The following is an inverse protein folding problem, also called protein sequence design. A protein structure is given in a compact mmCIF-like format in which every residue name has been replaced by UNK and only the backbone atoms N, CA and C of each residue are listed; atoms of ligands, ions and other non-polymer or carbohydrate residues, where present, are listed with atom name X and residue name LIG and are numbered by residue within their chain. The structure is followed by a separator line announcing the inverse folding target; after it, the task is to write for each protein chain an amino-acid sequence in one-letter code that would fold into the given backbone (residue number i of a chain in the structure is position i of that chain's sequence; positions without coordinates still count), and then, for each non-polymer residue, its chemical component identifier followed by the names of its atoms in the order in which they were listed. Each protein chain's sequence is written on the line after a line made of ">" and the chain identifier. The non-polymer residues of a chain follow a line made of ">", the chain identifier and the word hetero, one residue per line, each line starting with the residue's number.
data_IF_772063496524
#
_entry.id   IF_772063496524
#
_cell.length_a   1.000
_cell.length_b   1.000
_cell.length_c   1.000
_cell.angle_alpha   90.00
_cell.angle_beta   90.00
_cell.angle_gamma   90.00
#
_symmetry.space_group_name_H-M   'P 1'
#
loop_
_entity.id
_entity.type
_entity.pdbx_description
1 polymer ?
#
# COMPACT_ATOMS: atom_id res chain seq x y z
N UNK A 1 2.26 21.48 3.79
CA UNK A 1 1.21 20.78 3.22
C UNK A 1 1.27 20.10 1.52
N UNK A 2 1.82 20.92 0.95
CA UNK A 2 2.76 20.50 -0.49
C UNK A 2 3.51 19.36 -0.19
N UNK A 3 4.69 19.72 0.10
CA UNK A 3 5.77 19.02 0.48
C UNK A 3 5.68 17.78 1.06
N UNK A 4 4.60 17.80 2.26
CA UNK A 4 4.43 16.29 2.96
C UNK A 4 3.26 15.41 2.26
N UNK A 5 2.32 16.00 1.66
CA UNK A 5 1.69 15.33 0.25
C UNK A 5 2.78 15.03 -0.89
N UNK A 6 3.31 15.65 -1.29
CA UNK A 6 4.27 15.22 -2.14
C UNK A 6 5.30 13.56 -1.98
N UNK A 7 5.87 13.92 -0.64
CA UNK A 7 6.24 13.08 0.21
C UNK A 7 5.60 11.73 0.48
N UNK A 8 4.44 11.53 0.78
CA UNK A 8 3.21 10.54 0.97
C UNK A 8 2.84 9.92 -0.39
N UNK A 9 3.16 10.70 -1.49
CA UNK A 9 2.46 10.32 -2.99
C UNK A 9 3.75 9.61 -2.86
N UNK A 10 5.18 9.96 -3.06
CA UNK A 10 6.29 8.67 -3.63
C UNK A 10 6.23 7.61 -2.37
N UNK A 11 5.97 7.71 -1.25
CA UNK A 11 5.79 6.47 -0.07
C UNK A 11 4.87 5.89 -0.75
N UNK A 12 3.97 6.37 -1.52
CA UNK A 12 2.82 5.14 -1.94
C UNK A 12 3.34 4.57 -2.90
N UNK A 13 3.99 5.17 -3.82
CA UNK A 13 4.36 4.70 -5.21
C UNK A 13 3.61 4.24 -6.10
N UNK A 14 2.60 5.36 -6.87
CA UNK A 14 1.64 4.66 -7.56
C UNK A 14 2.06 4.40 -8.62
N UNK A 15 3.05 4.86 -9.60
CA UNK A 15 3.77 4.02 -10.48
C UNK A 15 3.99 2.50 -10.39
N UNK A 16 4.77 1.86 -9.30
CA UNK A 16 4.98 1.09 -8.80
C UNK A 16 4.45 -0.12 -8.72
N UNK A 17 3.15 0.41 -8.34
CA UNK A 17 1.83 -0.12 -7.94
C UNK A 17 0.28 -0.75 -9.10
N UNK A 18 1.16 0.39 -10.24
CA UNK A 18 0.12 -0.14 -11.65
C UNK A 18 -0.10 -1.39 -12.26
N UNK A 19 1.22 -2.30 -12.42
CA UNK A 19 1.28 -3.94 -12.32
C UNK A 19 0.47 -4.38 -11.71
N UNK A 20 0.46 -4.61 -10.28
CA UNK A 20 0.41 -5.18 -9.51
C UNK A 20 -1.45 -4.84 -9.50
N UNK A 21 -1.98 -3.39 -9.18
CA UNK A 21 -3.40 -3.74 -9.16
C UNK A 21 -3.84 -4.01 -10.54
N UNK A 22 -3.20 -4.10 -11.87
CA UNK A 22 -3.35 -4.59 -12.99
C UNK A 22 -3.76 -6.31 -12.88
N UNK A 23 -2.69 -6.89 -12.03
CA UNK A 23 -2.56 -8.54 -12.05
C UNK A 23 -3.89 -9.23 -11.54
N UNK A 24 -4.02 -8.06 -10.55
CA UNK A 24 -5.58 -8.62 -9.41
C UNK A 24 -6.58 -7.92 -10.47
N UNK A 25 -7.09 -6.91 -11.22
CA UNK A 25 -7.95 -6.52 -11.61
C UNK A 25 -8.42 -7.27 -13.01
N UNK A 26 -7.46 -7.59 -13.73
CA UNK A 26 -7.24 -8.63 -14.72
C UNK A 26 -8.30 -9.70 -14.51
N UNK A 27 -8.21 -10.12 -13.36
CA UNK A 27 -9.07 -11.69 -12.49
C UNK A 27 -10.54 -11.35 -12.64
N UNK A 28 -10.65 -9.88 -13.08
CA UNK A 28 -12.06 -9.60 -12.80
C UNK A 28 -13.17 -9.50 -14.48
N UNK A 29 -14.15 -9.07 -14.26
CA UNK A 29 -14.64 -8.80 -15.76
C UNK A 29 -14.88 -7.32 -15.99
N UNK A 30 -14.28 -6.70 -16.86
CA UNK A 30 -13.94 -5.21 -17.45
C UNK A 30 -14.97 -4.72 -16.74
N UNK A 31 -15.81 -4.37 -16.54
CA UNK A 31 -17.05 -3.76 -16.08
C UNK A 31 -16.90 -3.24 -14.73
N UNK A 32 -16.76 -4.60 -13.90
CA UNK A 32 -16.44 -3.87 -12.75
C UNK A 32 -14.65 -3.31 -11.94
N UNK A 33 -13.63 -4.04 -12.97
CA UNK A 33 -12.76 -3.48 -12.57
C UNK A 33 -12.34 -1.70 -12.23
N UNK A 34 -13.15 -1.10 -12.80
CA UNK A 34 -13.39 0.50 -11.60
C UNK A 34 -13.99 0.24 -11.02
N UNK A 35 -14.74 -0.03 -10.28
CA UNK A 35 -15.91 -0.29 -9.37
C UNK A 35 -14.67 -0.50 -8.54
N UNK A 36 -14.71 -1.59 -8.49
CA UNK A 36 -13.79 -2.62 -7.45
C UNK A 36 -12.39 -1.45 -7.47
N UNK A 37 -11.74 -0.82 -8.04
CA UNK A 37 -10.44 -0.03 -7.78
C UNK A 37 -10.67 1.39 -7.25
N UNK A 38 -11.96 1.51 -7.34
CA UNK A 38 -12.31 3.29 -6.90
C UNK A 38 -12.76 2.64 -5.16
N UNK A 39 -13.33 1.70 -4.83
CA UNK A 39 -13.65 1.22 -3.41
C UNK A 39 -12.58 0.71 -3.13
N UNK A 40 -11.62 0.06 -2.87
CA UNK A 40 -10.39 -0.20 -2.54
C UNK A 40 -9.78 0.96 -2.08
N UNK A 41 -9.42 2.35 -2.98
CA UNK A 41 -8.82 3.19 -3.04
C UNK A 41 -9.49 4.19 -2.26
N UNK A 42 -11.01 3.96 -2.49
CA UNK A 42 -11.54 4.78 -1.22
C UNK A 42 -11.43 3.97 0.43
N UNK A 43 -11.48 2.89 0.99
CA UNK A 43 -10.50 2.55 1.85
C UNK A 43 -9.50 2.45 2.49
N UNK A 44 -8.54 2.78 1.41
CA UNK A 44 -7.18 2.78 1.58
C UNK A 44 -7.56 4.49 2.07
N UNK A 45 -7.94 4.97 1.53
CA UNK A 45 -8.53 6.57 2.15
C UNK A 45 -8.54 7.02 3.92
N UNK A 46 -9.71 5.75 3.71
CA UNK A 46 -10.68 5.68 5.07
C UNK A 46 -9.03 5.41 5.78
N UNK A 47 -8.37 3.81 5.83
CA UNK A 47 -7.27 3.54 6.54
C UNK A 47 -6.46 4.64 6.93
N UNK A 48 -5.66 5.52 5.70
CA UNK A 48 -4.73 6.28 6.22
C UNK A 48 -5.17 7.52 6.83
N UNK A 49 -6.97 7.84 6.97
CA UNK A 49 -7.47 9.16 7.85
C UNK A 49 -7.35 8.54 9.68
N UNK A 50 -7.75 7.16 9.46
CA UNK A 50 -7.64 6.55 10.63
C UNK A 50 -6.96 6.20 11.27
N UNK A 51 -5.54 6.03 10.41
CA UNK A 51 -4.27 5.87 11.35
C UNK A 51 -3.53 7.36 11.08
N UNK A 52 -3.97 8.54 10.46
CA UNK A 52 -3.56 9.96 11.02
C UNK A 52 -3.80 10.11 12.02
N UNK A 53 -5.27 9.91 12.56
CA UNK A 53 -5.94 10.80 13.77
C UNK A 53 -6.14 9.37 14.70
N UNK A 54 -5.59 8.35 14.83
CA UNK A 54 -6.08 7.43 15.87
C UNK A 54 -4.75 6.09 15.89
N UNK A 55 -3.76 6.51 14.90
CA UNK A 55 -2.75 5.50 14.66
C UNK A 55 -1.78 5.34 16.32
N UNK A 56 -1.62 6.22 16.51
CA UNK A 56 -0.53 6.47 18.19
C UNK A 56 -1.82 5.30 19.05
N UNK A 57 -2.81 5.88 19.31
CA UNK A 57 -3.74 5.15 20.62
C UNK A 57 -4.31 3.89 19.69
N UNK A 58 -4.11 3.40 18.90
CA UNK A 58 -4.57 2.08 18.43
C UNK A 58 -3.19 1.07 18.43
N UNK A 59 -2.37 1.57 18.07
CA UNK A 59 -1.01 0.68 18.46
C UNK A 59 -0.43 0.82 19.92
N UNK A 60 -0.77 1.54 20.48
CA UNK A 60 -0.94 1.56 22.25
C UNK A 60 -1.52 0.64 23.02
N UNK A 61 -2.69 0.81 22.03
CA UNK A 61 -3.91 -0.11 22.79
C UNK A 61 -3.62 -1.59 22.42
N UNK A 62 -3.26 -1.71 21.16
CA UNK A 62 -2.96 -3.15 20.71
C UNK A 62 -1.69 -3.96 21.06
N UNK A 63 -1.05 -2.92 21.79
CA UNK A 63 0.58 -2.84 22.37
C UNK A 63 1.58 -3.42 21.12
N UNK A 64 0.85 -3.03 19.68
CA UNK A 64 1.69 -2.91 18.60
C UNK A 64 2.75 -2.32 18.34
N UNK A 65 4.10 -2.46 18.20
CA UNK A 65 5.34 -1.56 17.88
C UNK A 65 5.19 -1.19 16.37
N UNK A 66 5.75 -0.10 15.87
CA UNK A 66 5.37 0.01 15.36
C UNK A 66 6.80 -0.61 14.21
N UNK A 67 8.28 -0.70 14.52
CA UNK A 67 8.65 -2.56 13.97
C UNK A 67 8.00 -3.24 13.57
N UNK A 68 7.42 -3.93 14.35
CA UNK A 68 6.45 -4.69 14.26
C UNK A 68 5.68 -4.56 12.93
N UNK A 69 4.79 -3.89 13.13
CA UNK A 69 3.76 -3.02 11.81
C UNK A 69 4.82 -3.21 10.83
N UNK A 70 5.81 -2.41 10.38
CA UNK A 70 6.77 -2.17 9.29
C UNK A 70 7.48 -3.68 8.76
N UNK A 71 7.76 -4.55 10.28
CA UNK A 71 7.88 -5.75 9.34
C UNK A 71 6.90 -7.35 9.10
N UNK A 72 5.77 -6.77 9.92
CA UNK A 72 4.27 -7.67 9.36
C UNK A 72 3.84 -7.64 7.52
N UNK A 73 3.98 -6.13 7.21
CA UNK A 73 3.88 -5.16 6.41
C UNK A 73 4.66 -5.93 5.18
N UNK A 74 6.37 -6.21 5.44
CA UNK A 74 6.85 -6.41 4.34
C UNK A 74 6.78 -7.74 3.83
N UNK A 75 6.18 -8.93 4.96
CA UNK A 75 6.57 -10.19 4.91
C UNK A 75 5.07 -10.35 4.20
N UNK A 76 4.20 -9.59 4.01
CA UNK A 76 2.62 -9.51 3.32
C UNK A 76 3.04 -9.16 1.82
N UNK A 77 3.94 -8.20 1.98
CA UNK A 77 4.25 -7.61 0.36
C UNK A 77 4.81 -8.78 -0.06
N UNK A 78 6.36 -9.21 0.08
CA UNK A 78 7.47 -10.14 0.25
C UNK A 78 6.78 -11.68 -0.60
N UNK A 79 5.39 -11.55 0.37
CA UNK A 79 4.83 -13.06 -0.13
C UNK A 79 4.19 -12.50 -1.45
N UNK A 80 3.06 -11.44 -1.53
CA UNK A 80 2.67 -10.91 -2.59
C UNK A 80 3.35 -10.76 -3.89
N UNK A 81 4.50 -10.33 -3.92
CA UNK A 81 5.64 -9.95 -5.04
C UNK A 81 5.88 -11.19 -5.60
N UNK A 82 6.12 -12.36 -4.56
CA UNK A 82 6.94 -13.70 -4.97
C UNK A 82 5.55 -14.08 -6.24
N UNK A 83 4.24 -13.69 -6.34
CA UNK A 83 3.15 -14.50 -6.48
C UNK A 83 3.03 -13.53 -7.83
N UNK A 84 3.44 -12.50 -8.03
CA UNK A 84 3.77 -12.04 -9.39
C UNK A 84 5.27 -12.35 -10.06
N UNK A 85 6.48 -13.15 -9.39
CA UNK A 85 7.45 -13.07 -10.23
C UNK A 85 7.49 -14.90 -10.50
N UNK A 86 6.59 -15.43 -9.62
CA UNK A 86 6.37 -17.23 -9.77
C UNK A 86 5.07 -17.44 -9.65
N UNK A 87 3.99 -17.39 -11.17
CA UNK A 87 2.49 -17.44 -10.77
C UNK A 87 2.60 -19.15 -10.39
N UNK A 88 3.58 -19.59 -10.71
CA UNK A 88 3.29 -21.37 -10.12
C UNK A 88 2.85 -21.34 -8.81
N UNK A 89 3.53 -20.32 -7.94
CA UNK A 89 3.31 -20.18 -6.28
C UNK A 89 1.75 -19.72 -6.25
N UNK A 90 0.71 -20.17 -6.12
CA UNK A 90 -0.63 -20.34 -5.99
C UNK A 90 -0.67 -19.98 -4.43
N UNK A 91 -0.75 -18.88 -3.35
CA UNK A 91 -1.00 -18.75 -2.19
C UNK A 91 -2.57 -19.10 -2.23
N UNK A 92 -2.63 -20.23 -1.46
CA UNK A 92 -4.24 -21.14 -1.44
C UNK A 92 -4.90 -19.47 -0.31
N UNK A 93 -4.57 -18.32 -1.01
CA UNK A 93 -5.91 -16.99 -0.83
C UNK A 93 -6.50 -17.33 -1.82
N UNK A 94 -6.67 -18.03 -2.65
CA UNK A 94 -7.99 -18.09 -3.36
C UNK A 94 -8.77 -19.11 -2.99
N UNK A 95 -9.28 -18.74 -2.23
CA UNK A 95 -10.74 -19.51 -1.97
C UNK A 95 -12.02 -20.12 -3.22
N UNK A 96 -11.65 -20.98 -3.28
CA UNK A 96 -12.37 -21.91 -4.39
C UNK A 96 -13.99 -21.05 -3.84
N UNK A 97 -14.59 -19.93 -4.76
CA UNK A 97 -15.80 -19.47 -4.97
C UNK A 97 -15.19 -17.85 -5.06
N UNK A 98 -16.32 -17.31 -6.03
CA UNK A 98 -16.22 -15.97 -6.56
C UNK A 98 -16.15 -15.05 -5.54
N UNK A 99 -14.98 -14.89 -4.62
CA UNK A 99 -14.86 -13.94 -3.95
C UNK A 99 -14.10 -12.75 -4.35
N UNK A 100 -14.62 -11.85 -4.65
CA UNK A 100 -13.93 -10.59 -5.58
C UNK A 100 -13.21 -9.97 -4.18
N UNK A 101 -11.80 -9.40 -4.90
CA UNK A 101 -10.49 -9.07 -3.98
C UNK A 101 -11.24 -8.16 -2.86
N UNK A 102 -11.16 -8.65 -1.91
CA UNK A 102 -12.03 -7.72 -0.85
C UNK A 102 -11.27 -7.26 0.31
N UNK A 103 -10.97 -6.10 0.05
CA UNK A 103 -10.19 -5.12 1.10
C UNK A 103 -8.73 -5.04 1.24
N UNK A 104 -8.17 -6.83 1.15
CA UNK A 104 -6.84 -7.15 1.10
C UNK A 104 -6.54 -8.23 -0.12
N UNK A 105 -5.85 -7.80 -0.14
CA UNK A 105 -4.60 -6.80 -0.62
C UNK A 105 -4.19 -5.45 -1.19
N UNK A 106 -5.39 -4.98 -1.80
CA UNK A 106 -5.24 -3.72 -3.02
C UNK A 106 -5.17 -2.13 -1.98
N UNK A 107 -6.27 -1.98 -0.96
CA UNK A 107 -6.34 -1.35 0.23
C UNK A 107 -4.92 -1.40 1.06
N UNK A 108 -4.94 -2.43 2.09
CA UNK A 108 -4.29 -2.42 2.93
C UNK A 108 -3.68 -4.01 2.70
N UNK A 109 -1.93 -4.19 2.41
CA UNK A 109 -1.04 -3.21 2.51
C UNK A 109 -0.73 -2.58 1.57
N UNK A 110 -0.91 -2.57 0.24
CA UNK A 110 -0.42 -2.18 -0.88
C UNK A 110 -0.83 -0.55 -0.85
N UNK A 111 -1.94 -0.21 -1.17
CA UNK A 111 -2.22 1.30 -1.38
C UNK A 111 -1.89 1.74 0.20
N UNK A 112 -2.35 1.73 1.09
CA UNK A 112 -2.20 2.40 2.62
C UNK A 112 -0.98 1.46 2.84
N UNK A 113 0.05 1.43 2.31
CA UNK A 113 1.42 0.54 2.83
C UNK A 113 1.52 0.80 4.16
N UNK A 114 2.63 -0.15 4.74
CA UNK A 114 3.29 0.05 6.12
C UNK A 114 4.08 1.67 6.33
N UNK A 115 4.76 1.90 5.34
CA UNK A 115 5.67 3.35 5.54
C UNK A 115 4.55 4.51 5.62
N UNK A 116 3.61 4.12 4.16
CA UNK A 116 2.71 5.06 4.62
C UNK A 116 1.60 5.34 5.65
N UNK A 117 1.34 4.27 6.16
CA UNK A 117 0.90 4.17 7.73
C UNK A 117 1.77 4.99 9.10
N UNK A 118 2.97 4.69 8.46
CA UNK A 118 3.64 4.81 9.45
C UNK A 118 4.16 6.31 9.64
N UNK A 119 4.63 6.82 8.17
CA UNK A 119 4.43 8.49 8.50
C UNK A 119 3.11 9.29 8.13
N UNK A 120 1.71 8.63 7.82
CA UNK A 120 0.99 9.60 8.46
C UNK A 120 0.42 9.42 10.17
N UNK A 121 0.65 8.49 10.66
CA UNK A 121 1.04 8.43 11.78
C UNK A 121 1.96 9.18 13.10
N UNK A 122 3.09 9.29 11.91
CA UNK A 122 4.33 10.37 12.80
C UNK A 122 4.13 11.64 12.70
N UNK A 123 2.92 11.98 10.99
CA UNK A 123 2.72 13.65 10.73
C UNK A 123 1.02 13.70 12.54
N UNK A 124 0.59 12.99 12.77
CA UNK A 124 -0.92 12.50 13.74
C UNK A 124 -0.20 12.91 14.93
N UNK A 125 1.10 11.92 15.21
CA UNK A 125 1.77 12.44 16.67
C UNK A 125 2.06 13.35 16.97
N UNK A 126 2.95 14.56 16.14
CA UNK A 126 3.23 15.65 16.45
C UNK A 126 2.45 17.17 15.85
N UNK A 127 1.34 16.58 16.39
CA UNK A 127 0.13 17.86 16.29
C UNK A 127 -0.31 18.53 17.29
N UNK A 128 -0.52 19.69 16.69
CA UNK A 128 -0.55 20.80 18.16
C UNK A 128 -2.07 21.10 17.23
N UNK A 129 -3.34 21.51 17.96
CA UNK A 129 -4.34 21.58 18.53
C UNK A 129 -4.84 23.03 17.30
N UNK A 130 -5.31 22.40 16.46
CA UNK A 130 -5.62 23.38 14.99
C UNK A 130 -4.96 23.11 13.46
N UNK A 131 -3.74 22.36 13.85
CA UNK A 131 -3.36 21.97 12.54
C UNK A 131 -3.69 20.31 11.23
N UNK A 132 -5.02 19.95 12.12
CA UNK A 132 -5.80 18.92 11.60
C UNK A 132 -6.05 18.72 10.06
N UNK A 133 -6.39 20.32 9.77
CA UNK A 133 -7.49 20.73 8.27
C UNK A 133 -6.09 20.63 7.14
N UNK A 134 -4.58 20.84 7.91
CA UNK A 134 -3.78 20.99 6.84
C UNK A 134 -3.30 19.86 6.69
N UNK A 135 -3.28 18.51 7.33
CA UNK A 135 -2.75 17.40 7.17
C UNK A 135 -3.82 16.14 6.61
N UNK A 136 -4.94 16.22 7.20
CA UNK A 136 -6.11 15.75 6.19
C UNK A 136 -5.92 16.06 5.10
N UNK A 137 -5.74 17.24 4.69
CA UNK A 137 -5.71 17.82 2.74
C UNK A 137 -4.33 16.90 2.50
N UNK A 138 -3.54 17.30 2.99
CA UNK A 138 -2.23 16.51 2.43
C UNK A 138 -2.33 15.25 2.31
N UNK A 139 -2.95 14.28 3.19
CA UNK A 139 -3.33 12.94 2.64
C UNK A 139 -3.87 13.05 1.67
N UNK A 140 -5.11 13.49 1.69
CA UNK A 140 -6.03 13.78 0.36
C UNK A 140 -5.56 14.10 -0.92
N UNK A 141 -4.90 14.84 -0.68
CA UNK A 141 -4.35 15.34 -2.11
C UNK A 141 -3.27 14.18 -2.38
N UNK A 142 -2.37 13.45 -1.47
CA UNK A 142 -1.77 12.47 -2.04
C UNK A 142 -2.34 11.38 -2.57
N UNK A 143 -3.58 11.18 -1.86
CA UNK A 143 -4.35 9.61 -2.22
C UNK A 143 -5.19 10.43 -4.02
N UNK A 144 -5.67 11.30 -3.72
CA UNK A 144 -6.08 12.05 -5.06
C UNK A 144 -4.87 11.86 -6.13
N UNK A 145 -3.73 11.95 -6.40
CA UNK A 145 -2.63 12.25 -6.99
C UNK A 145 -2.64 10.84 -7.50
N UNK A 146 -2.20 10.05 -6.47
CA UNK A 146 -1.74 8.51 -6.56
C UNK A 146 -3.35 7.30 -7.15
N UNK A 147 -4.26 8.13 -6.79
CA UNK A 147 -5.70 7.70 -7.55
C UNK A 147 -6.01 7.68 -8.83
N UNK A 148 -5.70 8.90 -9.54
CA UNK A 148 -5.42 9.31 -10.70
C UNK A 148 -4.67 8.36 -11.78
N UNK A 149 -3.31 8.48 -10.96
CA UNK A 149 -2.30 7.56 -11.56
C UNK A 149 -2.75 6.06 -12.32
N UNK A 150 -3.03 5.39 -10.90
CA UNK A 150 -3.18 4.07 -10.81
C UNK A 150 -5.05 3.81 -11.92
N UNK A 151 -5.45 5.08 -11.80
CA UNK A 151 -6.80 5.08 -13.21
C UNK A 151 -6.80 5.05 -14.44
N UNK A 152 -5.70 6.08 -14.45
CA UNK A 152 -5.30 6.44 -15.79
C UNK A 152 -4.17 4.67 -16.17
N UNK A 153 -3.38 4.26 -15.34
CA UNK A 153 -2.27 3.12 -15.45
C UNK A 153 -3.15 2.30 -16.33
N UNK A 154 -4.73 1.84 -15.63
CA UNK A 154 -5.21 0.78 -16.07
C UNK A 154 -5.96 0.90 -17.58
N UNK A 155 -6.02 2.17 -17.79
CA UNK A 155 -5.98 2.35 -19.76
C UNK A 155 -4.77 2.11 -20.05
N UNK A 156 -4.08 2.84 -19.86
CA UNK A 156 -2.49 2.47 -20.04
C UNK A 156 -1.96 1.42 -20.30
N UNK A 157 -2.25 0.13 -19.92
CA UNK A 157 -2.37 -1.23 -19.62
C UNK A 157 -2.66 -1.81 -20.79
N UNK A 158 -3.95 -1.22 -21.62
CA UNK A 158 -4.33 -1.96 -23.42
C UNK A 158 -3.23 -1.32 -24.22
N UNK A 159 -2.69 -0.40 -24.17
CA UNK A 159 -1.92 -0.29 -25.02
C UNK A 159 -0.51 -0.98 -24.67
N UNK A 160 0.27 -1.61 -23.79
CA UNK A 160 1.36 -2.48 -23.97
C UNK A 160 1.34 -4.09 -24.15
N UNK A 161 -0.27 -4.25 -24.16
CA UNK A 161 -0.48 -5.72 -25.00
C UNK A 161 -0.34 -6.62 -23.64
N UNK A 162 -0.50 -8.02 -23.69
CA UNK A 162 -0.79 -8.90 -22.87
C UNK A 162 0.77 -9.82 -22.60
N UNK A 163 1.24 -9.48 -23.51
CA UNK A 163 3.14 -9.56 -22.93
C UNK A 163 3.92 -8.68 -22.39
N UNK A 164 3.59 -7.33 -22.58
CA UNK A 164 4.12 -6.34 -22.39
C UNK A 164 3.62 -6.45 -20.82
N UNK A 165 2.57 -6.70 -20.51
CA UNK A 165 1.83 -6.37 -19.02
C UNK A 165 2.67 -7.83 -18.09
N UNK A 166 3.27 -8.69 -18.70
CA UNK A 166 3.43 -10.09 -18.10
C UNK A 166 5.01 -9.91 -17.40
N UNK A 167 5.58 -8.69 -18.25
CA UNK A 167 7.02 -8.85 -18.52
C UNK A 167 7.06 -7.51 -17.38
N UNK A 168 6.13 -6.34 -17.46
CA UNK A 168 5.93 -5.61 -16.04
C UNK A 168 5.83 -6.39 -14.75
N UNK A 169 4.91 -7.35 -15.00
CA UNK A 169 4.69 -7.46 -13.74
C UNK A 169 5.57 -8.53 -13.05
N UNK A 170 6.26 -9.06 -13.70
CA UNK A 170 7.24 -9.95 -13.44
C UNK A 170 8.87 -8.98 -12.53
N UNK A 171 8.67 -7.88 -13.82
CA UNK A 171 9.74 -7.00 -13.37
C UNK A 171 9.18 -5.75 -12.18
N UNK A 172 8.08 -5.58 -11.64
CA UNK A 172 7.73 -5.13 -10.96
C UNK A 172 7.53 -5.86 -9.33
N UNK A 173 7.21 -7.25 -9.92
CA UNK A 173 7.54 -8.27 -8.79
C UNK A 173 9.10 -8.72 -8.21
N UNK A 174 10.06 -8.09 -8.45
CA UNK A 174 11.46 -8.13 -8.61
C UNK A 174 11.42 -6.84 -7.97
N UNK A 175 11.25 -6.03 -8.04
CA UNK A 175 11.38 -4.91 -7.63
C UNK A 175 10.76 -4.63 -5.75
N UNK A 176 9.55 -5.23 -5.80
CA UNK A 176 8.49 -5.44 -4.57
C UNK A 176 9.11 -6.45 -4.00
N UNK A 177 10.08 -7.14 -4.11
CA UNK A 177 10.82 -8.39 -3.35
C UNK A 177 12.31 -7.35 -2.69
N UNK A 178 12.42 -6.49 -3.38
CA UNK A 178 13.94 -5.93 -2.65
C UNK A 178 13.00 -4.79 -2.03
N UNK A 179 12.42 -4.16 -2.33
CA UNK A 179 11.92 -3.30 -1.57
C UNK A 179 10.87 -3.86 0.15
N UNK A 180 10.50 -5.33 -0.10
CA UNK A 180 9.80 -5.38 0.75
C UNK A 180 11.13 -5.96 1.77
N UNK A 181 12.50 -6.29 1.19
CA UNK A 181 13.32 -6.90 2.39
C UNK A 181 14.48 -5.53 2.54
N UNK A 182 14.11 -4.48 1.86
CA UNK A 182 14.70 -3.33 2.87
C UNK A 182 13.81 -2.85 3.74
N UNK A 183 12.47 -3.09 3.87
CA UNK A 183 11.01 -2.79 4.48
C UNK A 183 11.89 -3.96 5.83
N UNK A 184 11.72 -5.07 5.69
CA UNK A 184 12.49 -6.18 6.76
C UNK A 184 13.40 -5.41 7.48
N UNK A 185 14.93 -5.18 6.71
CA UNK A 185 16.27 -4.85 7.28
C UNK A 185 15.70 -3.54 7.76
N UNK A 186 14.84 -2.23 7.58
CA UNK A 186 14.45 -1.16 8.20
C UNK A 186 13.81 -1.61 9.43
N UNK A 187 12.71 -2.69 9.56
CA UNK A 187 11.85 -2.50 10.34
C UNK A 187 12.91 -3.28 11.87
N UNK A 188 13.31 -4.89 11.28
CA UNK A 188 14.85 -5.25 12.76
C UNK A 188 15.80 -4.34 13.09
N UNK A 189 16.01 -2.84 12.08
CA UNK A 189 17.19 -2.30 12.96
C UNK A 189 15.98 -1.04 13.47
N UNK A 190 15.35 -0.41 13.56
CA UNK A 190 14.51 0.10 14.36
C UNK A 190 14.14 -0.24 15.76
N UNK A 191 13.81 -2.08 15.69
CA UNK A 191 13.56 -2.48 16.61
C UNK A 191 15.38 -3.24 17.75
N UNK A 192 15.96 -3.12 16.85
CA UNK A 192 17.12 -3.17 18.12
C UNK A 192 18.03 -1.47 18.32
N UNK A 193 17.00 -0.60 17.34
CA UNK A 193 17.40 0.96 18.39
C UNK A 193 16.50 0.75 19.52
N UNK A 194 15.26 0.13 19.46
CA UNK A 194 14.21 0.55 20.83
C UNK A 194 14.86 0.09 21.94
N UNK A 195 15.35 -1.16 21.85
CA UNK A 195 15.93 -2.48 22.71
C UNK A 195 17.35 -1.65 22.91
N UNK A 196 17.80 -1.05 22.65
CA UNK A 196 19.29 -0.70 22.84
C UNK A 196 19.15 1.24 23.56
N UNK A 197 17.62 1.12 23.59
CA UNK A 197 17.43 2.29 24.06
C UNK A 197 16.96 2.56 25.41
N UNK A 198 16.14 0.99 25.60
CA UNK A 198 15.79 0.93 27.52
C UNK A 198 17.03 0.06 28.48
#
# INVERSE_FOLDING_TARGET
>A
MFSTAALLFFIIDPFGLIPLFLSVLNKLPEERRTKVLVRELLIALVALLVFLVAGKYLLRTLHISEPALTIAGAIILFLISLTMVFPSIKLSMESEGSVEPFIVPLAIPLFAGPSAIALVMLIGSGQQPGGWPQWIGAVVIAWAGASAVLLLGAKLAKLVGARGLIALERLMGMLLIAISVEMMLSGISLFQATVAAE
#
